data_IF_029992723634
#
_entry.id   IF_029992723634
#
_cell.length_a   1.000
_cell.length_b   1.000
_cell.length_c   1.000
_cell.angle_alpha   90.00
_cell.angle_beta   90.00
_cell.angle_gamma   90.00
#
_symmetry.space_group_name_H-M   'P 1'
#
loop_
_entity.id
_entity.type
_entity.pdbx_description
1 polymer ?
#
# COMPACT_ATOMS: atom_id res chain seq x y z
N UNK A 1 1.73 1.91 13.58
CA UNK A 1 2.17 2.52 12.68
C UNK A 1 3.23 2.60 12.79
N UNK A 2 4.14 2.35 11.44
CA UNK A 2 5.74 2.10 11.44
C UNK A 2 6.17 3.07 10.75
N UNK A 3 7.16 3.74 11.06
CA UNK A 3 7.24 4.86 10.51
C UNK A 3 8.87 4.35 9.46
N UNK A 4 8.83 4.74 8.21
CA UNK A 4 9.46 4.58 6.72
C UNK A 4 10.90 5.26 6.23
N UNK A 5 11.57 5.04 6.37
CA UNK A 5 12.88 5.89 5.31
C UNK A 5 11.95 6.03 3.75
N UNK A 6 12.30 7.04 3.34
CA UNK A 6 12.24 7.60 2.12
C UNK A 6 11.86 6.27 0.89
N UNK A 7 13.14 5.80 0.85
CA UNK A 7 12.99 3.93 -0.21
C UNK A 7 12.59 3.37 0.55
N UNK A 8 12.11 3.43 1.67
CA UNK A 8 11.08 1.82 2.42
C UNK A 8 9.58 2.09 1.87
N UNK A 9 9.34 3.69 2.00
CA UNK A 9 8.02 3.98 1.25
C UNK A 9 8.21 3.88 0.18
N UNK A 10 9.15 4.84 -0.90
CA UNK A 10 8.64 3.90 -2.23
C UNK A 10 8.54 2.67 -2.30
N UNK A 11 9.47 1.56 -1.89
CA UNK A 11 9.47 0.49 -2.16
C UNK A 11 8.09 -0.10 -1.65
N UNK A 12 7.20 0.68 -0.99
CA UNK A 12 5.82 -0.34 -0.06
C UNK A 12 4.45 0.68 -0.79
N UNK A 13 4.89 1.27 -1.04
CA UNK A 13 3.83 2.40 -1.23
C UNK A 13 2.90 1.34 -2.83
N UNK A 14 2.08 1.06 -2.24
CA UNK A 14 0.51 1.11 -3.64
C UNK A 14 0.36 2.17 -4.17
N UNK A 15 -0.48 2.09 -5.57
CA UNK A 15 -0.61 2.77 -6.76
C UNK A 15 -1.58 3.84 -5.97
N UNK A 16 -2.61 3.24 -5.19
CA UNK A 16 -4.05 4.16 -4.44
C UNK A 16 -3.49 4.24 -3.36
N UNK A 17 -2.31 4.12 -2.58
CA UNK A 17 -2.14 4.51 -1.53
C UNK A 17 -1.82 5.94 -1.29
N UNK A 18 -1.61 6.23 0.24
CA UNK A 18 -0.56 7.61 0.10
C UNK A 18 -0.07 7.36 1.65
N UNK A 19 1.28 8.40 1.29
CA UNK A 19 2.09 8.60 2.57
C UNK A 19 2.48 9.90 3.05
N UNK A 20 2.34 10.04 4.41
CA UNK A 20 2.16 11.26 4.91
C UNK A 20 3.83 11.43 5.40
N UNK A 21 4.26 12.21 5.48
CA UNK A 21 5.81 12.63 6.44
C UNK A 21 5.38 13.49 7.46
N UNK A 22 6.42 13.49 8.19
CA UNK A 22 6.04 14.13 9.92
C UNK A 22 6.06 15.91 10.14
N UNK A 23 6.11 16.32 8.50
CA UNK A 23 5.69 17.75 8.37
C UNK A 23 4.33 17.91 7.96
N UNK A 24 3.45 16.95 7.46
CA UNK A 24 2.12 17.03 6.90
C UNK A 24 2.10 16.87 5.28
N UNK A 25 3.36 16.48 4.40
CA UNK A 25 2.93 16.11 3.00
C UNK A 25 2.70 15.30 2.74
N UNK A 26 2.13 14.84 1.85
CA UNK A 26 1.45 13.87 1.33
C UNK A 26 1.93 13.14 0.09
N UNK A 27 2.51 12.07 -0.28
CA UNK A 27 2.92 11.32 -1.41
C UNK A 27 2.08 10.52 -2.08
N UNK A 28 2.02 10.31 -2.90
CA UNK A 28 0.73 9.20 -4.09
C UNK A 28 1.46 8.95 -4.99
N UNK A 29 1.00 7.74 -6.00
CA UNK A 29 1.65 7.76 -7.51
C UNK A 29 0.32 8.04 -8.29
N UNK A 30 0.69 8.85 -9.14
CA UNK A 30 -0.58 8.87 -10.42
C UNK A 30 -0.92 7.72 -10.84
N UNK A 31 -1.68 7.46 -12.03
CA UNK A 31 -1.89 6.64 -12.90
C UNK A 31 -0.88 5.90 -13.46
N UNK A 32 0.09 6.44 -13.62
CA UNK A 32 1.46 6.42 -14.59
C UNK A 32 2.29 6.47 -13.93
N UNK A 33 2.46 5.87 -12.62
CA UNK A 33 3.45 5.53 -11.66
C UNK A 33 4.14 6.20 -11.47
N UNK A 34 4.15 7.82 -11.52
CA UNK A 34 4.62 9.10 -11.00
C UNK A 34 4.50 9.22 -9.36
N UNK A 35 5.82 9.67 -8.73
CA UNK A 35 4.89 10.01 -7.50
C UNK A 35 5.32 11.33 -7.09
N UNK A 36 3.97 11.88 -7.01
CA UNK A 36 3.24 13.02 -6.65
C UNK A 36 3.72 13.42 -5.50
N UNK A 37 3.87 14.48 -4.68
CA UNK A 37 3.77 15.40 -3.64
C UNK A 37 2.52 16.49 -3.23
N UNK A 38 2.25 16.56 -2.07
CA UNK A 38 0.87 17.70 -1.78
C UNK A 38 1.16 18.16 -0.66
N UNK A 39 0.33 18.94 0.14
CA UNK A 39 0.23 19.83 1.18
C UNK A 39 -1.22 18.89 1.76
N UNK A 40 -0.69 18.93 3.04
CA UNK A 40 -2.04 18.42 4.06
C UNK A 40 -3.21 18.47 3.74
N UNK A 41 -3.31 19.52 3.53
CA UNK A 41 -4.69 20.44 2.85
C UNK A 41 -5.34 21.05 1.30
N UNK A 42 -4.45 20.43 0.82
CA UNK A 42 -4.41 20.12 -0.93
C UNK A 42 -5.18 19.08 -1.55
N UNK A 43 -5.55 19.14 -2.61
CA UNK A 43 -6.02 17.91 -2.97
C UNK A 43 -4.57 17.35 -3.59
N UNK A 44 -4.74 16.22 -4.17
CA UNK A 44 -3.78 14.99 -5.34
C UNK A 44 -4.08 15.74 -6.35
N UNK A 45 -2.86 16.51 -7.04
CA UNK A 45 -3.08 17.16 -8.32
C UNK A 45 -3.27 16.08 -9.38
N UNK A 46 -3.91 16.26 -10.52
CA UNK A 46 -4.36 15.95 -11.46
C UNK A 46 -3.35 15.30 -12.29
N UNK A 47 -2.20 16.06 -12.61
CA UNK A 47 -1.11 15.85 -13.28
C UNK A 47 -0.19 17.24 -13.02
N UNK A 48 0.58 17.47 -13.23
CA UNK A 48 1.72 18.54 -13.04
C UNK A 48 3.16 18.56 -14.24
N UNK A 49 3.23 19.13 -15.28
CA UNK A 49 4.65 19.35 -15.81
C UNK A 49 5.69 19.89 -14.82
N UNK A 50 6.71 19.07 -14.32
CA UNK A 50 7.24 18.82 -13.03
C UNK A 50 7.85 18.03 -12.82
N UNK A 51 8.72 17.14 -13.48
CA UNK A 51 9.72 16.12 -13.35
C UNK A 51 10.43 16.55 -12.39
N UNK A 52 10.50 17.01 -11.28
CA UNK A 52 11.29 16.88 -10.32
C UNK A 52 11.20 15.63 -9.08
N UNK A 53 11.30 14.81 -10.03
CA UNK A 53 11.46 13.10 -8.70
C UNK A 53 11.91 13.50 -7.28
N UNK A 54 10.78 13.80 -6.47
CA UNK A 54 10.63 14.24 -4.97
C UNK A 54 12.89 12.89 -4.42
N UNK A 55 12.94 12.19 -5.08
CA UNK A 55 13.91 11.37 -4.87
C UNK A 55 15.39 12.20 -4.93
N UNK A 56 15.37 13.26 -5.68
CA UNK A 56 16.26 14.25 -5.67
C UNK A 56 16.54 15.08 -4.91
N UNK A 57 15.28 15.38 -3.97
CA UNK A 57 15.27 16.41 -3.16
C UNK A 57 15.96 16.47 -1.92
N UNK A 58 16.82 16.97 -1.61
CA UNK A 58 17.91 16.57 -0.38
C UNK A 58 17.54 16.44 1.11
N UNK A 59 16.35 16.83 0.58
CA UNK A 59 15.52 17.29 2.25
C UNK A 59 15.14 16.02 2.26
N UNK A 60 13.95 15.43 1.47
CA UNK A 60 12.82 14.34 1.56
C UNK A 60 13.58 13.39 2.04
N UNK A 61 14.69 13.02 1.22
CA UNK A 61 15.73 11.62 1.89
C UNK A 61 15.95 11.73 3.67
N UNK A 62 15.62 12.32 4.04
CA UNK A 62 15.70 12.36 5.53
C UNK A 62 14.11 12.31 6.23
N UNK A 63 13.21 12.36 5.58
CA UNK A 63 12.16 12.60 6.14
C UNK A 63 11.39 10.92 6.38
N UNK A 64 10.75 10.90 7.66
CA UNK A 64 10.07 9.78 8.23
C UNK A 64 8.48 9.74 7.91
N UNK A 65 8.17 8.56 6.87
CA UNK A 65 7.15 8.41 6.19
C UNK A 65 5.44 7.25 7.03
N UNK A 66 4.77 7.60 6.70
CA UNK A 66 3.62 6.64 7.11
C UNK A 66 3.33 6.41 6.18
N UNK A 67 2.76 4.98 5.87
CA UNK A 67 1.89 4.88 4.43
C UNK A 67 0.19 4.62 4.94
N UNK A 68 -0.86 5.51 4.24
CA UNK A 68 -1.95 5.09 4.43
C UNK A 68 -2.34 4.24 3.51
N UNK A 69 -2.43 3.15 4.06
CA UNK A 69 -2.94 1.92 2.85
C UNK A 69 -4.22 2.01 2.59
N UNK A 70 -4.22 1.83 0.80
CA UNK A 70 -6.09 1.48 0.70
C UNK A 70 -6.55 0.48 0.68
N UNK A 71 -7.60 0.36 1.60
CA UNK A 71 -8.00 -1.21 2.09
C UNK A 71 -8.92 -1.68 1.52
N UNK A 72 -9.31 -2.45 0.91
CA UNK A 72 -10.28 -3.13 0.08
C UNK A 72 -10.96 -4.30 0.74
N UNK A 73 -12.26 -4.25 0.72
CA UNK A 73 -13.45 -5.73 0.95
C UNK A 73 -12.56 -6.86 0.58
N UNK A 74 -12.49 -8.22 0.84
CA UNK A 74 -12.96 -9.13 0.63
C UNK A 74 -13.43 -9.93 -1.27
N UNK A 75 -14.54 -9.24 -0.96
CA UNK A 75 -14.91 -9.55 -2.68
C UNK A 75 -14.39 -8.72 -3.67
N UNK A 76 -13.61 -7.64 -3.52
CA UNK A 76 -12.50 -7.11 -4.29
C UNK A 76 -11.34 -7.86 -4.42
N UNK A 77 -10.92 -7.72 -3.70
CA UNK A 77 -9.50 -8.68 -3.02
C UNK A 77 -9.54 -10.14 -3.89
N UNK A 78 -10.60 -10.95 -3.57
CA UNK A 78 -10.74 -12.18 -4.37
C UNK A 78 -11.01 -11.93 -5.70
N UNK A 79 -11.46 -10.77 -6.03
CA UNK A 79 -11.80 -10.71 -7.66
C UNK A 79 -10.68 -10.54 -8.10
N UNK A 80 -9.65 -9.65 -7.85
CA UNK A 80 -8.53 -9.03 -8.31
C UNK A 80 -7.60 -10.01 -8.03
N UNK A 81 -7.62 -11.32 -7.42
CA UNK A 81 -6.57 -12.33 -7.15
C UNK A 81 -7.27 -13.29 -8.24
N UNK A 82 -8.42 -13.90 -8.38
CA UNK A 82 -9.02 -14.38 -9.12
C UNK A 82 -8.88 -14.37 -10.48
N UNK A 83 -9.23 -13.48 -11.17
CA UNK A 83 -9.30 -12.74 -12.31
C UNK A 83 -8.42 -12.03 -12.94
N UNK A 84 -7.96 -11.62 -12.32
CA UNK A 84 -6.96 -10.31 -12.57
C UNK A 84 -5.10 -10.57 -12.43
N UNK A 85 -5.12 -12.02 -11.50
CA UNK A 85 -4.35 -12.71 -11.24
C UNK A 85 -3.46 -11.53 -9.95
N UNK A 86 -3.96 -11.18 -9.77
CA UNK A 86 -2.85 -9.89 -8.69
C UNK A 86 -2.49 -10.81 -7.30
N UNK A 87 -1.68 -9.97 -7.15
CA UNK A 87 -1.62 -10.40 -5.33
C UNK A 87 -2.29 -9.58 -4.74
N UNK A 88 -2.88 -10.28 -3.17
CA UNK A 88 -3.22 -10.01 -2.48
C UNK A 88 -2.64 -10.12 -1.09
N UNK A 89 -3.06 -8.96 -0.20
CA UNK A 89 -2.24 -8.88 1.50
C UNK A 89 -3.82 -8.77 2.47
N UNK A 90 -3.42 -10.27 2.81
CA UNK A 90 -4.51 -10.05 4.37
C UNK A 90 -3.91 -9.14 5.25
N UNK A 91 -3.98 -8.06 5.86
CA UNK A 91 -3.69 -7.33 6.92
C UNK A 91 -4.22 -7.46 8.16
N UNK A 92 -3.90 -8.59 8.95
CA UNK A 92 -4.49 -9.12 9.86
C UNK A 92 -4.19 -7.83 11.28
N UNK A 93 -2.65 -7.44 11.44
CA UNK A 93 -2.30 -6.65 12.66
C UNK A 93 -1.12 -6.06 11.99
N UNK A 94 -0.28 -5.15 13.13
CA UNK A 94 0.51 -4.28 13.25
C UNK A 94 1.88 -5.35 12.46
N UNK A 95 2.21 -6.87 13.30
CA UNK A 95 3.18 -7.51 13.26
C UNK A 95 3.25 -9.02 11.61
N UNK A 96 1.57 -9.12 11.27
CA UNK A 96 0.95 -10.11 10.67
C UNK A 96 0.29 -10.01 9.82
N UNK A 97 0.61 -10.32 8.66
CA UNK A 97 -0.02 -10.18 6.87
C UNK A 97 0.27 -11.46 6.20
N UNK A 98 -0.39 -11.47 5.55
CA UNK A 98 -0.69 -12.74 4.70
C UNK A 98 -0.40 -12.58 2.95
N UNK A 99 0.62 -12.96 2.44
CA UNK A 99 0.20 -12.52 1.11
C UNK A 99 -0.03 -13.93 0.10
N UNK A 100 -0.87 -13.70 -0.86
CA UNK A 100 -1.16 -14.20 -1.97
C UNK A 100 -1.05 -14.17 -3.34
N UNK A 101 0.06 -15.10 -3.69
CA UNK A 101 0.74 -14.71 -4.52
C UNK A 101 -0.26 -15.61 -5.92
N UNK A 102 -0.36 -14.88 -7.02
CA UNK A 102 -1.03 -16.13 -7.75
C UNK A 102 -1.18 -16.95 -8.58
N UNK A 103 -0.81 -18.64 -8.40
CA UNK A 103 -0.34 -19.98 -8.47
C UNK A 103 0.69 -20.61 -7.40
N UNK A 104 0.44 -19.41 -6.15
CA UNK A 104 0.90 -20.18 -5.02
C UNK A 104 0.02 -20.72 -4.35
N UNK A 105 -0.02 -22.06 -3.69
CA UNK A 105 -1.30 -22.46 -2.98
C UNK A 105 -0.53 -22.89 -1.25
N UNK A 106 0.62 -22.12 -0.49
CA UNK A 106 1.10 -22.65 0.59
C UNK A 106 -0.05 -21.87 1.57
N UNK A 107 -0.41 -20.47 0.71
CA UNK A 107 -0.62 -19.67 1.72
C UNK A 107 -1.86 -19.69 2.72
N UNK A 108 -2.88 -20.72 2.46
CA UNK A 108 -3.62 -21.00 2.93
C UNK A 108 -3.76 -21.77 4.08
N UNK A 109 -2.58 -22.70 4.25
CA UNK A 109 -2.00 -23.41 5.51
C UNK A 109 -1.83 -22.75 6.17
N UNK A 110 -1.07 -21.54 6.33
CA UNK A 110 -0.72 -20.83 7.23
C UNK A 110 -1.67 -19.93 7.98
N UNK A 111 -2.70 -19.89 6.97
CA UNK A 111 -4.09 -18.93 8.10
C UNK A 111 -4.56 -20.35 8.86
N UNK A 112 -4.66 -21.01 8.46
CA UNK A 112 -5.13 -22.41 9.04
C UNK A 112 -4.79 -22.66 10.35
N UNK A 113 -2.89 -22.39 10.12
CA UNK A 113 -2.18 -22.84 11.22
C UNK A 113 -2.39 -21.65 12.67
N UNK A 114 -2.79 -20.50 11.87
CA UNK A 114 -2.99 -19.02 13.25
C UNK A 114 -4.02 -19.33 12.93
N UNK A 115 -4.83 -20.04 13.21
CA UNK A 115 -6.57 -19.84 13.36
C UNK A 115 -7.41 -19.12 12.94
N UNK A 116 -7.06 -18.43 11.83
CA UNK A 116 -7.43 -17.15 11.13
C UNK A 116 -9.22 -18.00 10.79
N UNK A 117 -10.41 -17.48 11.12
CA UNK A 117 -11.75 -17.92 10.30
C UNK A 117 -11.68 -17.02 9.26
N UNK A 118 -12.95 -18.05 8.69
CA UNK A 118 -13.31 -17.01 7.56
C UNK A 118 -14.28 -15.88 7.69
N UNK A 119 -14.83 -15.54 8.66
CA UNK A 119 -15.78 -14.29 9.24
C UNK A 119 -14.56 -13.15 9.05
N UNK A 120 -13.61 -13.58 9.55
CA UNK A 120 -12.19 -12.74 10.24
C UNK A 120 -11.89 -11.95 8.40
N UNK A 121 -11.42 -13.11 7.63
CA UNK A 121 -11.38 -12.65 6.16
C UNK A 121 -12.19 -11.93 5.29
N UNK A 122 -13.75 -12.26 5.41
CA UNK A 122 -14.83 -11.67 5.02
C UNK A 122 -14.71 -10.09 5.44
N UNK A 123 -14.55 -9.85 6.96
CA UNK A 123 -14.76 -8.94 7.29
C UNK A 123 -13.35 -7.76 7.25
N UNK A 124 -12.31 -8.74 7.19
CA UNK A 124 -10.94 -8.06 7.04
C UNK A 124 -10.56 -7.23 6.24
N UNK A 125 -8.99 -6.42 6.55
CA UNK A 125 -8.63 -5.47 5.30
C UNK A 125 -7.85 -6.17 4.93
N UNK A 126 -8.00 -5.96 3.62
CA UNK A 126 -7.51 -6.26 1.87
C UNK A 126 -6.32 -5.59 1.32
N UNK A 127 -5.64 -5.69 0.88
CA UNK A 127 -4.33 -4.79 -0.13
C UNK A 127 -4.67 -5.34 -1.30
N UNK A 128 -4.34 -4.79 -2.63
CA UNK A 128 -4.27 -5.31 -3.79
C UNK A 128 -2.68 -4.87 -4.43
N UNK A 129 -1.83 -5.48 -3.64
CA UNK A 129 -0.54 -4.93 -4.83
C UNK A 129 -0.36 -5.23 -6.19
N UNK A 130 0.40 -4.23 -6.74
CA UNK A 130 0.31 -4.06 -8.41
C UNK A 130 1.60 -5.18 -9.32
#
# INVERSE_FOLDING_TARGET
MEKLTTGQMIDRLGIDDTATNQDGYKVGYDHKGNLLMWGQHESKPDNREGNDFLVYLSWVKNDSWIINYNFVGFEEAQTAHANEKKTVIYWHDEETQYKFVYGEYGHFRQLANDGIGLEELTNGKWIIEN
#
